data_IF_764374915703
#
_entry.id   IF_764374915703
#
_cell.length_a   1.000
_cell.length_b   1.000
_cell.length_c   1.000
_cell.angle_alpha   90.00
_cell.angle_beta   90.00
_cell.angle_gamma   90.00
#
_symmetry.space_group_name_H-M   'P 1'
#
loop_
_entity.id
_entity.type
_entity.pdbx_description
1 polymer ?
#
# COMPACT_ATOMS: atom_id res chain seq x y z
N UNK A 1 40.60 20.14 61.97
CA UNK A 1 38.83 20.46 63.09
C UNK A 1 39.00 21.55 62.84
N UNK A 2 38.04 22.55 62.18
CA UNK A 2 38.50 24.09 61.97
C UNK A 2 37.03 24.64 61.90
N UNK A 3 36.89 25.63 62.33
CA UNK A 3 35.54 26.00 63.46
C UNK A 3 34.63 26.71 61.74
N UNK A 4 33.37 25.99 61.97
CA UNK A 4 32.42 26.67 61.85
C UNK A 4 32.29 27.92 62.46
N UNK A 5 31.74 29.40 61.83
CA UNK A 5 30.44 29.82 62.25
C UNK A 5 29.61 30.65 60.78
N UNK A 6 28.40 30.89 61.58
CA UNK A 6 27.78 30.59 60.35
C UNK A 6 27.03 32.28 59.80
N UNK A 7 26.26 32.45 58.50
CA UNK A 7 26.02 33.13 57.64
C UNK A 7 24.89 34.19 58.55
N UNK A 8 24.79 35.38 58.24
CA UNK A 8 23.54 36.10 57.69
C UNK A 8 24.01 37.27 57.44
N UNK A 9 23.25 38.01 56.66
CA UNK A 9 21.89 37.92 55.30
C UNK A 9 21.91 39.01 54.34
N UNK A 10 21.67 39.06 53.32
CA UNK A 10 20.93 39.22 52.25
C UNK A 10 21.92 40.82 51.78
N UNK A 11 22.29 40.91 50.49
CA UNK A 11 21.14 41.40 49.13
C UNK A 11 20.81 43.01 49.16
N UNK A 12 21.70 44.08 48.54
CA UNK A 12 21.01 44.95 47.87
C UNK A 12 21.73 44.77 46.48
N UNK A 13 20.92 44.91 45.46
CA UNK A 13 21.12 45.77 43.95
C UNK A 13 20.96 47.17 43.81
N UNK A 14 22.18 47.89 42.97
CA UNK A 14 21.98 47.60 41.69
C UNK A 14 22.74 49.03 41.04
N UNK A 15 23.95 48.96 40.75
CA UNK A 15 24.28 50.26 40.17
C UNK A 15 25.19 50.08 38.60
N UNK A 16 24.51 51.08 37.66
CA UNK A 16 25.20 50.61 36.08
C UNK A 16 26.44 51.96 36.24
N UNK A 17 26.29 51.28 34.74
CA UNK A 17 27.48 51.96 33.78
C UNK A 17 29.04 52.09 33.83
N UNK A 18 29.68 51.10 32.76
CA UNK A 18 30.68 52.14 31.97
C UNK A 18 29.94 51.80 30.62
N UNK A 19 30.38 52.80 29.71
CA UNK A 19 30.61 52.93 28.27
C UNK A 19 31.48 52.42 27.63
N UNK A 20 31.30 52.09 26.23
CA UNK A 20 32.10 52.46 25.24
C UNK A 20 31.13 52.19 24.15
N UNK A 21 31.09 53.61 23.13
CA UNK A 21 30.82 53.86 22.08
C UNK A 21 31.97 53.18 21.10
N UNK A 22 31.76 52.41 20.15
CA UNK A 22 32.41 52.20 18.72
C UNK A 22 31.61 52.20 18.11
N UNK A 23 31.35 53.24 16.35
CA UNK A 23 30.35 52.91 15.54
C UNK A 23 30.72 52.19 14.83
N UNK A 24 29.36 51.89 13.96
CA UNK A 24 29.07 51.51 12.52
C UNK A 24 29.35 50.52 12.08
N UNK A 25 28.47 48.99 12.08
CA UNK A 25 28.30 48.17 10.92
C UNK A 25 27.21 47.88 11.20
N UNK A 26 26.13 47.89 9.29
CA UNK A 26 25.24 48.10 9.42
C UNK A 26 23.91 46.95 10.32
N UNK A 27 22.89 47.13 10.90
CA UNK A 27 22.28 46.04 11.25
C UNK A 27 20.83 45.69 10.26
N UNK A 28 21.80 44.75 9.03
CA UNK A 28 19.75 44.56 8.31
C UNK A 28 20.70 42.70 7.68
N UNK A 29 20.07 41.98 8.75
CA UNK A 29 20.55 40.45 9.12
C UNK A 29 20.21 39.78 9.66
N UNK A 30 18.77 39.67 10.65
CA UNK A 30 17.95 38.81 11.04
C UNK A 30 17.79 37.89 9.94
N UNK A 31 18.55 36.74 10.52
CA UNK A 31 18.05 35.75 9.36
C UNK A 31 16.95 35.27 9.05
N UNK A 32 16.47 34.96 7.84
CA UNK A 32 15.72 34.39 7.10
C UNK A 32 16.50 33.20 7.37
N UNK A 33 15.79 32.28 8.21
CA UNK A 33 16.25 30.92 8.53
C UNK A 33 15.19 30.29 7.61
N UNK A 34 16.06 29.93 6.42
CA UNK A 34 15.08 29.33 5.07
C UNK A 34 14.74 27.88 5.80
N UNK A 35 13.54 27.41 6.35
CA UNK A 35 13.46 26.43 6.60
C UNK A 35 13.20 25.79 5.87
N UNK A 36 14.25 25.74 4.31
CA UNK A 36 14.51 24.67 3.33
C UNK A 36 13.15 23.36 3.76
N UNK A 37 11.91 23.70 3.18
CA UNK A 37 11.23 22.73 2.98
C UNK A 37 11.77 20.87 2.42
N UNK A 38 12.11 20.04 3.18
CA UNK A 38 12.26 19.14 2.76
C UNK A 38 11.87 18.86 1.60
N UNK A 39 12.08 18.81 0.42
CA UNK A 39 11.36 18.49 -0.76
C UNK A 39 10.84 17.20 -0.16
N UNK A 40 9.55 17.17 -0.19
CA UNK A 40 8.60 15.75 -0.15
C UNK A 40 8.84 14.90 -0.96
N UNK A 41 9.52 13.89 -0.94
CA UNK A 41 9.52 13.11 -1.61
C UNK A 41 8.81 12.19 -1.31
N UNK A 42 7.34 11.91 -2.57
CA UNK A 42 6.87 10.81 -2.24
C UNK A 42 7.52 9.16 -2.68
N UNK A 43 6.77 8.53 -2.43
CA UNK A 43 7.40 6.94 -2.55
C UNK A 43 7.23 6.10 -4.01
N UNK A 44 7.75 5.72 -5.04
CA UNK A 44 7.29 5.07 -6.11
C UNK A 44 7.56 3.56 -5.66
N UNK A 45 6.83 2.76 -6.07
CA UNK A 45 6.66 1.10 -5.30
C UNK A 45 8.10 0.45 -5.64
N UNK A 46 8.14 -0.30 -4.58
CA UNK A 46 9.41 -0.75 -4.59
C UNK A 46 10.24 -2.08 -5.78
N UNK A 47 10.93 -1.78 -5.79
CA UNK A 47 12.00 -2.56 -7.62
C UNK A 47 11.76 -3.65 -7.14
N UNK A 48 11.32 -4.31 -8.70
CA UNK A 48 11.26 -5.68 -9.03
C UNK A 48 12.33 -6.90 -8.67
N UNK A 49 11.78 -8.14 -8.37
CA UNK A 49 12.77 -9.00 -8.38
C UNK A 49 13.80 -8.76 -9.67
N UNK A 50 14.72 -9.96 -9.31
CA UNK A 50 15.80 -9.61 -10.38
C UNK A 50 15.00 -10.70 -11.80
N UNK A 51 14.05 -11.35 -11.39
CA UNK A 51 13.27 -12.11 -12.19
C UNK A 51 12.08 -10.81 -12.89
N UNK A 52 11.80 -10.24 -12.78
CA UNK A 52 11.21 -8.81 -12.97
C UNK A 52 11.49 -8.42 -13.99
N UNK A 53 13.06 -7.61 -13.20
CA UNK A 53 13.87 -7.31 -14.20
C UNK A 53 13.74 -7.69 -15.61
N UNK A 54 14.52 -9.12 -15.66
CA UNK A 54 14.65 -10.24 -16.77
C UNK A 54 13.16 -10.07 -17.47
N UNK A 55 11.96 -10.19 -17.27
CA UNK A 55 10.54 -10.34 -17.64
C UNK A 55 10.63 -9.04 -18.75
N UNK A 56 11.07 -8.07 -18.29
CA UNK A 56 10.97 -6.36 -18.06
C UNK A 56 12.29 -5.81 -19.50
N UNK A 57 13.01 -6.42 -19.52
CA UNK A 57 14.16 -5.92 -19.94
C UNK A 57 14.81 -4.56 -19.34
N UNK A 58 14.67 -4.59 -18.43
CA UNK A 58 15.02 -3.39 -17.02
C UNK A 58 15.53 -3.56 -16.31
N UNK A 59 16.75 -2.54 -16.13
CA UNK A 59 17.50 -2.84 -14.71
C UNK A 59 17.52 -2.31 -13.34
N UNK A 60 17.99 -2.41 -12.75
CA UNK A 60 17.59 -1.41 -11.11
C UNK A 60 18.32 0.21 -11.51
N UNK A 61 19.04 -0.24 -12.08
CA UNK A 61 20.01 1.09 -12.46
C UNK A 61 18.99 2.02 -12.98
N UNK A 62 18.06 1.69 -13.96
CA UNK A 62 17.41 2.07 -15.15
C UNK A 62 16.64 3.20 -14.09
N UNK A 63 15.81 2.43 -13.12
CA UNK A 63 14.70 2.38 -12.62
C UNK A 63 15.20 3.69 -11.08
N UNK A 64 16.25 3.38 -10.50
CA UNK A 64 16.77 4.29 -10.21
C UNK A 64 16.86 5.52 -10.10
N UNK A 65 17.92 5.83 -11.90
CA UNK A 65 18.23 6.83 -12.21
C UNK A 65 16.65 7.75 -12.54
N UNK A 66 15.87 6.77 -12.84
CA UNK A 66 14.27 7.58 -13.43
C UNK A 66 13.65 8.14 -11.40
N UNK A 67 13.46 7.54 -10.63
CA UNK A 67 12.95 7.80 -9.77
C UNK A 67 14.14 9.25 -9.43
N UNK A 68 15.50 9.31 -9.50
CA UNK A 68 16.48 10.10 -8.83
C UNK A 68 15.72 11.27 -9.76
N UNK A 69 15.64 11.04 -10.93
CA UNK A 69 14.98 12.39 -11.92
C UNK A 69 13.75 12.47 -11.46
N UNK A 70 12.81 12.25 -10.74
CA UNK A 70 11.70 12.44 -10.74
C UNK A 70 11.63 13.06 -9.39
N UNK A 71 12.41 12.59 -8.40
CA UNK A 71 12.50 13.43 -6.76
C UNK A 71 11.99 12.97 -5.96
N UNK A 72 12.11 11.41 -6.13
CA UNK A 72 11.08 10.41 -5.50
C UNK A 72 11.71 9.48 -5.00
N UNK A 73 11.35 8.87 -3.81
CA UNK A 73 12.36 7.83 -2.81
C UNK A 73 11.24 6.59 -3.78
N UNK A 74 11.98 5.44 -3.70
CA UNK A 74 11.46 4.25 -3.75
C UNK A 74 10.53 3.29 -2.74
N UNK A 75 9.63 3.05 -2.83
CA UNK A 75 8.67 2.70 -1.94
C UNK A 75 9.58 1.35 -0.79
N UNK A 76 9.36 1.01 0.45
CA UNK A 76 9.86 0.19 1.20
C UNK A 76 9.31 -0.97 0.17
N UNK A 77 9.72 -2.02 0.74
CA UNK A 77 9.17 -3.92 0.25
C UNK A 77 8.57 -4.82 1.12
N UNK A 78 7.48 -3.75 2.36
CA UNK A 78 6.79 -4.18 3.35
C UNK A 78 6.54 -5.39 3.11
N UNK A 79 5.73 -5.51 1.92
CA UNK A 79 4.61 -6.48 1.62
C UNK A 79 4.87 -7.34 1.54
N UNK A 80 6.32 -7.64 0.44
CA UNK A 80 7.23 -8.70 0.36
C UNK A 80 8.03 -9.24 1.45
N UNK A 81 8.31 -8.52 2.67
CA UNK A 81 9.10 -9.02 3.40
C UNK A 81 8.29 -9.72 4.45
N UNK A 82 7.07 -9.08 4.58
CA UNK A 82 5.48 -10.09 5.33
C UNK A 82 5.51 -11.07 4.18
N UNK A 83 5.45 -11.30 3.43
CA UNK A 83 5.54 -12.53 2.61
C UNK A 83 6.90 -13.44 2.76
N UNK A 84 7.56 -13.06 2.62
CA UNK A 84 8.97 -13.71 2.77
C UNK A 84 8.84 -14.19 4.03
N UNK A 85 8.92 -13.60 5.49
CA UNK A 85 8.40 -13.91 6.51
C UNK A 85 7.70 -14.99 6.93
N UNK A 86 6.19 -14.76 6.62
CA UNK A 86 5.32 -15.56 6.51
C UNK A 86 5.72 -17.27 5.56
N UNK A 87 6.54 -17.63 4.43
CA UNK A 87 6.74 -18.29 3.52
C UNK A 87 7.94 -18.68 4.34
N UNK A 88 8.40 -18.24 5.90
CA UNK A 88 9.55 -18.99 6.29
C UNK A 88 10.97 -18.34 6.26
N UNK A 89 10.93 -17.21 5.34
CA UNK A 89 12.32 -16.53 6.05
C UNK A 89 12.96 -16.66 7.47
N UNK A 90 14.17 -16.67 7.91
CA UNK A 90 14.68 -17.35 9.16
C UNK A 90 14.64 -15.92 9.84
N UNK A 91 13.37 -15.13 10.74
CA UNK A 91 13.91 -14.19 11.69
C UNK A 91 12.98 -14.35 13.00
N UNK A 92 13.39 -13.64 14.34
CA UNK A 92 12.26 -13.98 15.18
C UNK A 92 11.62 -12.84 15.27
N UNK A 93 10.35 -12.94 15.90
CA UNK A 93 9.48 -12.04 16.37
C UNK A 93 10.19 -10.63 16.96
N UNK A 94 11.32 -10.89 17.73
CA UNK A 94 11.95 -10.41 19.08
C UNK A 94 12.95 -9.65 18.33
N UNK A 95 13.55 -9.84 17.45
CA UNK A 95 14.26 -9.58 16.78
C UNK A 95 13.76 -9.04 16.29
N UNK A 96 13.06 -9.21 14.87
CA UNK A 96 11.93 -8.01 14.13
C UNK A 96 12.28 -6.61 13.64
N UNK A 97 12.29 -6.01 14.77
CA UNK A 97 12.80 -4.45 14.41
C UNK A 97 13.95 -3.97 13.90
N UNK A 98 15.29 -4.90 14.57
CA UNK A 98 16.37 -4.65 14.12
C UNK A 98 16.92 -5.97 13.01
N UNK A 99 16.67 -6.76 13.04
CA UNK A 99 16.60 -7.77 11.38
C UNK A 99 16.10 -7.68 10.15
N UNK A 100 16.33 -6.72 9.11
CA UNK A 100 16.13 -6.43 7.92
C UNK A 100 16.57 -7.57 7.26
N UNK A 101 16.47 -9.09 7.18
CA UNK A 101 17.08 -10.03 6.85
C UNK A 101 16.30 -10.42 5.48
N UNK A 102 15.04 -10.48 5.87
CA UNK A 102 13.61 -10.73 5.42
C UNK A 102 12.96 -9.72 4.20
N UNK A 103 13.49 -8.87 4.45
CA UNK A 103 13.09 -7.24 3.74
C UNK A 103 14.34 -7.24 2.34
N UNK A 104 15.53 -8.38 2.36
CA UNK A 104 16.12 -8.47 1.59
C UNK A 104 15.08 -8.62 -0.05
N UNK A 105 15.96 -8.22 -1.08
CA UNK A 105 15.69 -8.43 -2.69
C UNK A 105 15.64 -9.75 -2.92
N UNK A 106 14.96 -11.07 -3.63
CA UNK A 106 15.20 -12.04 -4.43
C UNK A 106 15.34 -13.23 -3.68
N UNK A 107 14.65 -13.85 -1.91
CA UNK A 107 14.88 -14.20 -1.29
C UNK A 107 14.03 -15.51 -1.43
N UNK A 108 14.32 -16.48 -1.11
CA UNK A 108 14.02 -17.80 -1.65
C UNK A 108 12.63 -18.05 -1.08
N UNK A 109 12.37 -17.94 -0.22
CA UNK A 109 11.19 -18.58 0.52
C UNK A 109 9.74 -18.59 -0.36
N UNK A 110 9.22 -16.95 -0.52
CA UNK A 110 8.26 -16.71 -1.47
C UNK A 110 8.76 -16.79 -2.75
N UNK A 111 8.01 -17.79 -4.17
CA UNK A 111 8.67 -17.82 -4.98
C UNK A 111 8.42 -16.22 -5.99
N UNK A 112 9.24 -16.19 -6.98
CA UNK A 112 9.04 -14.77 -7.59
C UNK A 112 8.32 -14.23 -8.25
N UNK A 113 6.69 -15.24 -8.41
CA UNK A 113 5.57 -15.29 -8.66
C UNK A 113 4.49 -15.05 -7.84
N UNK A 114 4.88 -15.17 -6.16
CA UNK A 114 3.78 -14.94 -5.80
C UNK A 114 4.58 -13.62 -5.20
N UNK A 115 5.61 -13.35 -4.92
CA UNK A 115 6.02 -11.87 -4.76
C UNK A 115 5.80 -10.95 -5.88
N UNK A 116 5.32 -11.02 -7.16
CA UNK A 116 4.79 -10.28 -8.27
C UNK A 116 3.49 -10.51 -8.30
N UNK A 117 2.75 -10.70 -7.69
CA UNK A 117 1.23 -10.98 -7.22
C UNK A 117 1.15 -10.01 -6.49
N UNK A 118 2.24 -9.98 -5.01
CA UNK A 118 2.05 -9.32 -4.07
C UNK A 118 2.06 -7.97 -4.29
N UNK A 119 2.88 -7.36 -5.51
CA UNK A 119 3.34 -6.02 -6.33
C UNK A 119 2.31 -5.85 -7.04
N UNK A 120 1.22 -6.47 -7.49
CA UNK A 120 0.30 -6.35 -8.66
C UNK A 120 -1.00 -5.30 -8.30
N UNK A 121 -1.47 -5.16 -6.73
CA UNK A 121 -2.33 -4.24 -6.37
C UNK A 121 -1.58 -2.72 -6.62
N UNK A 122 -0.51 -2.77 -6.32
CA UNK A 122 0.03 -1.37 -5.96
C UNK A 122 0.92 -0.82 -7.54
N UNK A 123 1.20 -1.97 -8.71
CA UNK A 123 1.27 -1.85 -10.21
C UNK A 123 1.12 -2.87 -10.98
N UNK A 124 -0.14 -2.59 -11.14
CA UNK A 124 -1.13 -3.35 -12.01
C UNK A 124 -0.78 -2.91 -13.98
N UNK A 125 -0.64 -3.86 -14.46
CA UNK A 125 -0.61 -3.41 -15.39
C UNK A 125 -1.69 -2.66 -16.07
N UNK A 126 -1.43 -1.66 -17.54
CA UNK A 126 -2.53 -1.59 -18.26
C UNK A 126 -2.06 -0.89 -19.74
N UNK A 127 -3.14 -0.64 -20.47
CA UNK A 127 -2.92 0.09 -21.61
C UNK A 127 -3.21 1.47 -22.15
N UNK A 128 -3.13 2.11 -22.74
CA UNK A 128 -3.98 3.07 -22.82
C UNK A 128 -4.70 3.02 -24.30
N UNK A 129 -5.51 3.50 -25.01
CA UNK A 129 -6.24 3.83 -26.24
C UNK A 129 -5.27 4.78 -26.66
N UNK A 130 -5.38 4.98 -28.28
CA UNK A 130 -4.34 5.86 -28.80
C UNK A 130 -4.31 7.66 -28.44
N UNK A 131 -5.46 8.01 -27.83
CA UNK A 131 -5.86 9.81 -27.35
C UNK A 131 -5.36 9.47 -26.39
N UNK A 132 -5.15 8.31 -25.36
CA UNK A 132 -4.98 8.46 -23.71
C UNK A 132 -3.44 8.65 -23.35
N UNK A 133 -2.95 8.77 -22.47
CA UNK A 133 -1.10 9.15 -22.50
C UNK A 133 -0.94 11.04 -22.63
N UNK A 134 -1.78 11.51 -22.72
CA UNK A 134 -1.15 12.94 -22.56
C UNK A 134 -1.47 14.00 -20.89
N UNK A 135 -0.46 13.41 -20.65
CA UNK A 135 -0.18 14.13 -19.36
C UNK A 135 0.85 15.85 -18.97
N UNK A 136 0.20 16.59 -18.46
CA UNK A 136 0.63 17.69 -18.72
C UNK A 136 1.34 18.03 -17.85
N UNK A 137 2.37 17.02 -17.21
CA UNK A 137 3.05 17.39 -16.06
C UNK A 137 4.72 17.17 -16.52
N UNK A 138 4.76 16.37 -17.54
CA UNK A 138 6.04 16.26 -18.09
C UNK A 138 6.21 15.81 -19.68
N UNK A 139 5.20 16.37 -20.57
CA UNK A 139 5.03 16.29 -21.90
C UNK A 139 4.89 14.96 -22.52
N UNK A 140 4.04 15.38 -23.90
CA UNK A 140 4.37 13.42 -24.52
C UNK A 140 4.87 12.21 -24.01
N UNK A 141 4.50 11.41 -22.87
CA UNK A 141 5.47 10.30 -22.21
C UNK A 141 5.27 8.90 -22.22
N UNK A 142 4.01 8.38 -23.13
CA UNK A 142 3.83 7.30 -23.13
C UNK A 142 3.79 6.44 -24.24
N UNK A 143 4.10 5.58 -24.36
CA UNK A 143 3.70 4.96 -25.71
C UNK A 143 2.82 4.21 -25.46
N UNK A 144 2.07 4.20 -25.70
CA UNK A 144 0.42 3.47 -25.83
C UNK A 144 0.17 2.67 -26.37
N UNK A 145 1.25 2.00 -27.70
CA UNK A 145 0.89 1.22 -28.22
C UNK A 145 1.65 -0.26 -27.56
N UNK A 146 2.16 0.35 -26.20
CA UNK A 146 3.15 -1.44 -25.50
C UNK A 146 1.72 -0.63 -24.02
N UNK A 147 2.11 -2.33 -23.67
CA UNK A 147 1.59 -2.44 -22.12
C UNK A 147 2.40 -1.59 -21.41
N UNK A 148 1.80 -0.60 -20.23
CA UNK A 148 2.18 0.05 -19.53
C UNK A 148 3.13 -0.29 -17.87
N UNK A 149 4.08 -0.49 -17.60
CA UNK A 149 3.99 -0.87 -16.16
C UNK A 149 5.17 0.25 -15.38
N UNK A 150 5.02 0.26 -14.29
CA UNK A 150 6.27 0.86 -13.83
C UNK A 150 7.87 1.05 -14.03
N UNK A 151 8.13 -0.41 -14.29
CA UNK A 151 9.07 -1.28 -14.72
C UNK A 151 9.12 -0.92 -16.46
N UNK A 152 8.43 -0.73 -17.19
CA UNK A 152 8.64 -0.55 -18.50
C UNK A 152 8.42 0.92 -18.96
N UNK A 153 7.84 1.52 -18.66
CA UNK A 153 7.14 2.99 -18.67
C UNK A 153 7.33 3.98 -17.42
N UNK A 154 8.63 4.04 -16.32
CA UNK A 154 8.20 4.77 -15.34
C UNK A 154 7.92 5.94 -15.60
N UNK A 155 7.94 6.95 -16.30
CA UNK A 155 7.82 8.42 -16.29
C UNK A 155 6.58 8.58 -16.90
N UNK A 156 5.51 7.57 -17.90
CA UNK A 156 4.39 7.72 -17.98
C UNK A 156 3.51 6.93 -16.84
N UNK A 157 4.01 6.10 -16.39
CA UNK A 157 3.32 6.03 -14.97
C UNK A 157 2.94 6.65 -13.85
N UNK A 158 4.40 7.12 -13.77
CA UNK A 158 4.20 8.74 -12.72
C UNK A 158 3.39 9.34 -12.78
N UNK A 159 3.35 10.01 -13.96
CA UNK A 159 2.61 11.14 -14.55
C UNK A 159 1.47 11.14 -14.89
N UNK A 160 0.82 9.88 -15.18
CA UNK A 160 -0.63 8.88 -15.15
C UNK A 160 -0.65 9.37 -13.41
N UNK A 161 0.04 8.79 -12.43
CA UNK A 161 -0.54 8.65 -10.93
C UNK A 161 -0.57 9.97 -10.63
N UNK A 162 0.33 10.77 -10.51
CA UNK A 162 -0.04 12.17 -10.23
C UNK A 162 -1.20 13.20 -10.61
N UNK A 163 -1.35 12.92 -11.95
CA UNK A 163 -2.46 13.31 -12.76
C UNK A 163 -3.72 12.98 -11.61
N UNK A 164 -4.05 11.38 -12.12
CA UNK A 164 -5.02 10.57 -11.08
C UNK A 164 -5.06 10.83 -9.66
N UNK A 165 -3.79 11.53 -8.84
CA UNK A 165 -4.25 11.89 -7.61
C UNK A 165 -4.68 13.51 -7.20
N UNK A 166 -4.57 14.29 -8.05
CA UNK A 166 -4.84 15.62 -8.93
C UNK A 166 -5.92 15.61 -8.92
N UNK A 167 -6.89 14.62 -9.59
CA UNK A 167 -8.38 14.42 -10.56
C UNK A 167 -9.13 13.75 -9.80
N UNK A 168 -8.33 12.91 -8.97
CA UNK A 168 -9.46 12.31 -7.94
C UNK A 168 -9.84 12.90 -6.36
N UNK A 169 -9.39 14.50 -5.93
CA UNK A 169 -9.68 15.35 -5.03
C UNK A 169 -11.01 16.07 -5.98
N UNK A 170 -11.25 16.00 -6.84
CA UNK A 170 -12.63 16.48 -7.67
C UNK A 170 -13.54 15.54 -8.35
N UNK A 171 -13.18 14.78 -8.90
CA UNK A 171 -14.05 14.03 -9.71
C UNK A 171 -13.41 12.46 -9.56
N UNK A 172 -14.46 11.36 -8.84
CA UNK A 172 -14.45 9.88 -8.74
C UNK A 172 -14.09 9.59 -9.84
N UNK A 173 -12.80 8.81 -9.80
CA UNK A 173 -12.19 7.43 -11.17
C UNK A 173 -13.04 6.61 -11.20
N UNK A 174 -13.28 5.82 -12.35
CA UNK A 174 -14.38 4.99 -12.40
C UNK A 174 -13.71 3.81 -13.87
N UNK A 175 -13.98 3.15 -14.01
CA UNK A 175 -14.02 1.90 -15.45
C UNK A 175 -15.04 2.03 -15.98
N UNK A 176 -16.05 1.02 -15.67
CA UNK A 176 -16.82 0.30 -16.50
C UNK A 176 -18.64 1.47 -16.39
N UNK A 177 -18.51 2.23 -14.97
CA UNK A 177 -19.55 3.21 -14.73
C UNK A 177 -19.15 4.47 -15.40
N UNK A 178 -20.12 4.74 -16.66
CA UNK A 178 -19.95 6.25 -17.57
C UNK A 178 -21.21 7.14 -16.44
N UNK A 179 -21.17 7.64 -15.48
CA UNK A 179 -21.83 8.71 -15.00
C UNK A 179 -21.45 10.06 -15.09
N UNK A 180 -22.25 10.95 -15.49
CA UNK A 180 -21.51 12.40 -15.61
C UNK A 180 -21.14 13.03 -14.47
N UNK A 181 -19.64 13.57 -14.16
CA UNK A 181 -18.98 14.02 -13.36
C UNK A 181 -18.12 12.72 -13.02
N UNK A 182 -17.82 11.83 -13.52
CA UNK A 182 -17.05 10.85 -12.96
C UNK A 182 -15.54 10.99 -14.20
N UNK A 183 -14.35 10.72 -13.73
CA UNK A 183 -13.03 10.54 -14.41
C UNK A 183 -13.24 9.46 -15.20
N UNK A 184 -13.17 8.79 -16.37
CA UNK A 184 -12.69 7.16 -16.61
C UNK A 184 -11.07 7.33 -16.07
N UNK A 185 -10.39 5.89 -15.74
CA UNK A 185 -9.38 5.77 -15.21
C UNK A 185 -8.86 4.10 -15.64
N UNK A 186 -7.73 4.11 -16.00
CA UNK A 186 -6.75 2.76 -16.47
C UNK A 186 -6.94 1.99 -14.71
N UNK A 187 -6.23 0.73 -14.99
CA UNK A 187 -6.16 -0.33 -14.09
C UNK A 187 -5.28 0.43 -12.99
N UNK A 188 -4.55 1.10 -12.87
CA UNK A 188 -3.63 1.51 -11.96
C UNK A 188 -3.86 2.49 -10.66
N UNK A 189 -4.92 3.61 -11.92
CA UNK A 189 -5.37 4.67 -11.45
C UNK A 189 -7.07 4.68 -10.46
N UNK A 190 -7.38 4.02 -10.90
CA UNK A 190 -8.79 2.84 -10.06
C UNK A 190 -8.03 2.28 -9.40
N UNK A 191 -7.36 1.65 -9.06
CA UNK A 191 -6.66 0.54 -8.19
C UNK A 191 -6.44 2.15 -6.63
N UNK A 192 -5.56 2.87 -7.27
CA UNK A 192 -5.21 3.84 -5.87
C UNK A 192 -6.44 4.73 -5.89
N UNK A 193 -6.82 5.53 -6.48
CA UNK A 193 -7.70 6.58 -6.20
C UNK A 193 -9.07 6.43 -7.11
N UNK A 194 -9.90 5.26 -7.23
CA UNK A 194 -11.03 5.14 -7.43
C UNK A 194 -12.43 3.71 -7.01
N UNK A 195 -12.18 3.27 -7.98
CA UNK A 195 -13.56 2.21 -7.59
C UNK A 195 -13.01 1.07 -7.58
N UNK A 196 -11.67 1.08 -7.62
CA UNK A 196 -11.45 -0.22 -6.89
C UNK A 196 -10.07 -0.19 -5.97
N UNK A 197 -10.86 0.57 -5.01
CA UNK A 197 -9.74 1.11 -3.42
C UNK A 197 -10.40 -0.56 -3.02
N UNK A 198 -10.96 -1.12 -3.54
CA UNK A 198 -10.98 -2.52 -2.15
C UNK A 198 -9.86 -3.65 -2.52
N UNK A 199 -9.02 -3.54 -3.65
CA UNK A 199 -7.66 -3.98 -3.96
C UNK A 199 -6.77 -3.82 -2.78
N UNK A 200 -7.33 -2.55 -2.25
CA UNK A 200 -6.13 -1.87 -1.04
C UNK A 200 -7.26 -2.12 0.65
N UNK A 201 -8.29 -3.04 0.77
CA UNK A 201 -8.72 -2.91 1.58
C UNK A 201 -9.37 -1.42 2.10
N UNK A 202 -9.32 -0.38 0.83
CA UNK A 202 -10.11 1.10 1.03
C UNK A 202 -11.64 1.15 0.47
N UNK A 203 -12.01 1.56 1.16
CA UNK A 203 -13.46 2.59 0.35
C UNK A 203 -12.54 3.51 -1.13
N UNK A 204 -13.52 3.50 -1.80
CA UNK A 204 -13.72 3.89 -3.06
C UNK A 204 -14.03 5.37 -2.74
N UNK A 205 -14.68 6.14 -1.39
CA UNK A 205 -15.58 7.04 -1.42
C UNK A 205 -15.40 7.49 -0.13
N UNK A 206 -15.61 9.05 0.61
CA UNK A 206 -15.91 8.68 1.83
C UNK A 206 -17.52 8.76 2.06
N UNK A 207 -17.93 8.44 3.55
CA UNK A 207 -18.75 8.07 3.63
C UNK A 207 -19.82 6.78 3.83
N UNK A 208 -18.57 6.05 2.73
CA UNK A 208 -19.33 4.34 2.70
C UNK A 208 -19.40 3.66 3.89
N UNK A 209 -20.95 3.14 3.96
CA UNK A 209 -20.64 1.82 5.22
C UNK A 209 -19.80 1.44 5.40
N UNK A 210 -18.95 0.63 6.06
CA UNK A 210 -17.71 -0.36 6.24
C UNK A 210 -18.13 -1.77 5.77
N UNK A 211 -19.61 -2.18 5.80
CA UNK A 211 -20.10 -3.27 5.42
C UNK A 211 -20.30 -3.58 3.71
N UNK A 212 -20.31 -2.04 3.14
CA UNK A 212 -19.97 -2.11 1.48
C UNK A 212 -18.74 -2.28 1.20
N UNK A 213 -17.69 -1.80 1.80
CA UNK A 213 -16.62 -1.78 1.05
C UNK A 213 -15.73 -3.48 1.54
N UNK A 214 -16.01 -3.92 3.09
CA UNK A 214 -16.41 -5.32 3.38
C UNK A 214 -16.72 -6.44 2.24
N UNK A 215 -18.42 -6.22 1.49
CA UNK A 215 -18.68 -7.26 0.31
C UNK A 215 -17.55 -6.83 -0.74
N UNK A 216 -17.04 -5.66 -1.36
CA UNK A 216 -16.52 -5.87 -2.53
C UNK A 216 -14.61 -6.53 -1.96
N UNK A 217 -14.30 -5.85 -0.75
CA UNK A 217 -13.38 -6.88 -0.49
C UNK A 217 -13.22 -8.25 -0.50
N UNK A 218 -14.14 -8.63 0.13
CA UNK A 218 -14.07 -10.31 0.07
C UNK A 218 -14.70 -10.87 -1.47
N UNK A 219 -15.68 -10.53 -2.08
CA UNK A 219 -15.68 -10.90 -3.20
C UNK A 219 -14.69 -10.54 -4.25
N UNK A 220 -13.31 -9.89 -3.67
CA UNK A 220 -12.60 -9.33 -4.36
C UNK A 220 -11.50 -11.41 -3.84
N UNK A 221 -11.85 -11.52 -3.06
CA UNK A 221 -10.53 -11.84 -2.05
C UNK A 221 -10.98 -13.73 -2.51
N UNK A 222 -12.09 -13.76 -2.45
CA UNK A 222 -13.14 -14.66 -3.50
C UNK A 222 -12.97 -15.21 -4.66
N UNK A 223 -12.33 -14.16 -5.15
CA UNK A 223 -12.08 -14.50 -7.12
C UNK A 223 -11.00 -14.39 -7.26
N UNK A 224 -10.00 -13.83 -6.28
CA UNK A 224 -8.57 -14.18 -6.42
C UNK A 224 -8.31 -15.24 -5.93
N UNK A 225 -8.47 -16.00 -4.73
CA UNK A 225 -8.49 -17.24 -4.21
C UNK A 225 -8.80 -18.29 -5.03
N UNK A 226 -10.47 -17.89 -5.88
CA UNK A 226 -10.37 -19.19 -7.00
C UNK A 226 -9.73 -18.72 -8.16
N UNK A 227 -9.10 -18.18 -8.46
CA UNK A 227 -8.54 -18.26 -9.40
C UNK A 227 -6.79 -18.79 -8.98
N UNK A 228 -6.28 -18.05 -7.35
CA UNK A 228 -5.02 -18.73 -7.37
C UNK A 228 -5.08 -20.43 -7.01
N UNK A 229 -6.53 -21.09 -6.48
CA UNK A 229 -6.84 -22.66 -6.22
C UNK A 229 -7.27 -23.24 -7.87
N UNK A 230 -7.33 -22.01 -8.67
CA UNK A 230 -7.36 -22.64 -9.79
C UNK A 230 -8.92 -23.59 -10.77
N UNK A 231 -9.90 -22.86 -9.35
CA UNK A 231 -11.19 -23.46 -9.54
C UNK A 231 -11.80 -22.05 -10.45
N UNK A 232 -11.16 -21.45 -10.88
CA UNK A 232 -11.26 -20.22 -12.15
C UNK A 232 -10.35 -20.61 -13.12
N UNK A 233 -10.70 -20.60 -14.63
CA UNK A 233 -9.69 -20.79 -15.80
C UNK A 233 -9.07 -19.44 -16.23
N UNK A 234 -7.82 -19.39 -16.39
CA UNK A 234 -6.94 -17.75 -16.94
C UNK A 234 -7.77 -17.21 -17.90
N UNK A 235 -8.34 -18.49 -18.80
CA UNK A 235 -9.45 -17.73 -19.94
C UNK A 235 -10.67 -17.36 -19.88
N UNK A 236 -11.06 -17.66 -18.71
CA UNK A 236 -12.51 -16.97 -18.29
C UNK A 236 -12.51 -15.56 -18.75
N UNK A 237 -13.34 -15.56 -19.38
CA UNK A 237 -14.20 -13.93 -19.36
C UNK A 237 -14.59 -12.97 -17.43
N UNK A 238 -14.21 -11.80 -17.55
CA UNK A 238 -14.33 -11.33 -16.23
C UNK A 238 -15.77 -11.32 -16.39
N UNK A 239 -16.34 -10.74 -17.26
CA UNK A 239 -17.71 -10.97 -17.51
C UNK A 239 -18.52 -11.68 -16.90
N UNK A 240 -18.36 -12.86 -17.21
CA UNK A 240 -18.95 -14.53 -17.01
C UNK A 240 -18.98 -14.61 -15.85
N UNK A 241 -18.21 -14.18 -14.86
CA UNK A 241 -17.98 -14.39 -13.47
C UNK A 241 -19.65 -14.28 -12.48
N UNK A 242 -19.77 -14.92 -12.03
CA UNK A 242 -20.84 -14.70 -11.25
C UNK A 242 -19.87 -13.98 -10.09
N UNK A 243 -19.73 -13.03 -9.88
CA UNK A 243 -19.15 -12.33 -8.64
C UNK A 243 -19.65 -11.01 -9.01
N UNK A 244 -20.39 -10.26 -8.31
CA UNK A 244 -20.72 -8.89 -8.18
C UNK A 244 -20.15 -8.15 -8.66
N UNK A 245 -19.07 -7.92 -7.60
CA UNK A 245 -18.08 -6.72 -7.61
C UNK A 245 -17.06 -7.14 -8.65
N UNK A 246 -16.69 -8.09 -9.48
CA UNK A 246 -16.01 -8.13 -11.23
C UNK A 246 -16.73 -7.97 -12.54
N UNK A 247 -18.16 -7.84 -12.21
CA UNK A 247 -19.60 -7.59 -12.67
C UNK A 247 -19.42 -5.94 -12.78
N UNK A 248 -19.55 -5.46 -11.64
CA UNK A 248 -19.89 -4.15 -11.62
C UNK A 248 -18.24 -3.36 -12.18
N UNK A 249 -17.25 -3.62 -12.26
CA UNK A 249 -15.80 -3.13 -12.15
C UNK A 249 -15.10 -3.63 -13.59
N UNK A 250 -15.88 -5.03 -14.14
CA UNK A 250 -14.68 -5.07 -15.18
C UNK A 250 -15.98 -5.72 -16.09
N UNK A 251 -17.28 -5.96 -16.01
CA UNK A 251 -18.33 -6.75 -16.98
C UNK A 251 -18.31 -5.88 -18.29
N UNK A 252 -17.90 -4.57 -18.15
CA UNK A 252 -17.96 -3.68 -19.40
C UNK A 252 -16.89 -4.86 -20.65
N UNK A 253 -15.64 -4.76 -20.11
CA UNK A 253 -14.51 -5.11 -20.99
C UNK A 253 -14.55 -6.64 -21.39
N UNK A 254 -13.75 -6.81 -22.35
CA UNK A 254 -13.25 -8.10 -22.81
C UNK A 254 -12.14 -8.88 -22.94
N UNK A 255 -11.75 -8.56 -21.18
CA UNK A 255 -10.72 -8.99 -19.95
C UNK A 255 -11.18 -10.18 -20.05
N UNK A 256 -9.95 -11.52 -19.95
CA UNK A 256 -10.17 -12.78 -19.63
C UNK A 256 -9.17 -12.29 -17.96
N UNK A 257 -9.15 -13.45 -17.05
CA UNK A 257 -8.47 -13.61 -15.79
C UNK A 257 -7.00 -13.31 -16.16
N UNK A 258 -6.51 -13.55 -17.56
CA UNK A 258 -5.09 -13.68 -17.81
C UNK A 258 -5.25 -12.43 -18.35
N UNK A 259 -5.83 -11.54 -18.62
CA UNK A 259 -5.96 -10.11 -18.95
C UNK A 259 -5.69 -9.62 -18.07
N UNK A 260 -6.45 -9.69 -16.64
CA UNK A 260 -6.60 -9.16 -15.61
C UNK A 260 -5.13 -8.90 -15.03
N UNK A 261 -4.54 -9.94 -14.19
CA UNK A 261 -3.33 -10.24 -13.91
C UNK A 261 -1.75 -9.87 -14.62
N UNK A 262 -1.98 -10.58 -15.97
CA UNK A 262 -0.85 -10.15 -16.54
C UNK A 262 -0.29 -10.28 -18.01
N UNK A 263 -1.22 -9.24 -18.38
CA UNK A 263 -1.66 -8.16 -19.65
C UNK A 263 -0.25 -7.98 -20.50
N UNK A 264 -0.05 -8.61 -21.52
CA UNK A 264 1.30 -8.52 -22.32
C UNK A 264 2.56 -9.72 -21.86
N UNK A 265 1.89 -10.01 -20.71
CA UNK A 265 3.12 -10.93 -20.32
C UNK A 265 2.24 -12.20 -20.58
N UNK A 266 1.15 -12.94 -21.16
CA UNK A 266 0.66 -14.30 -21.10
C UNK A 266 1.66 -15.43 -21.86
N UNK A 267 2.98 -15.17 -22.51
CA UNK A 267 3.68 -16.21 -22.98
C UNK A 267 4.63 -16.51 -21.49
N UNK A 268 4.83 -15.73 -20.99
CA UNK A 268 6.19 -16.22 -19.40
C UNK A 268 5.36 -16.74 -18.27
N UNK A 269 3.85 -15.95 -18.09
CA UNK A 269 3.25 -16.13 -16.57
C UNK A 269 2.02 -16.76 -16.88
N UNK A 270 1.25 -16.90 -17.38
CA UNK A 270 0.35 -18.29 -17.80
C UNK A 270 0.43 -19.27 -16.86
N UNK A 271 1.53 -19.88 -17.12
CA UNK A 271 1.65 -21.34 -15.99
C UNK A 271 1.86 -20.58 -14.57
N UNK A 272 2.08 -19.52 -14.21
CA UNK A 272 2.50 -19.48 -12.79
C UNK A 272 0.99 -18.11 -12.16
N UNK A 273 0.29 -18.09 -13.22
CA UNK A 273 -0.93 -16.86 -12.74
C UNK A 273 -1.79 -17.27 -11.79
N UNK A 274 -1.91 -19.09 -11.30
CA UNK A 274 -2.35 -19.25 -9.82
C UNK A 274 -1.75 -18.17 -8.59
N UNK A 275 -0.30 -18.56 -8.69
CA UNK A 275 0.58 -17.66 -7.42
C UNK A 275 0.37 -16.54 -7.80
N UNK A 276 0.26 -15.53 -8.98
CA UNK A 276 0.38 -14.27 -8.92
C UNK A 276 -0.99 -13.78 -8.67
N UNK A 277 -2.14 -15.04 -8.61
CA UNK A 277 -3.06 -14.15 -8.15
C UNK A 277 -2.96 -14.90 -6.35
N UNK A 278 -2.71 -15.17 -6.06
CA UNK A 278 -2.42 -15.83 -4.27
C UNK A 278 -1.71 -14.47 -3.93
N UNK A 279 -0.56 -14.01 -4.77
CA UNK A 279 -0.27 -12.91 -3.98
C UNK A 279 -0.85 -11.37 -4.08
N UNK A 280 -2.27 -11.25 -4.78
CA UNK A 280 -2.76 -10.60 -5.26
C UNK A 280 -3.64 -10.71 -3.96
N UNK A 281 -4.15 -11.83 -3.19
CA UNK A 281 -5.02 -11.86 -2.28
C UNK A 281 -3.54 -11.84 -0.86
N UNK A 282 -2.56 -12.22 -1.13
CA UNK A 282 -1.78 -11.39 0.17
C UNK A 282 -1.91 -9.91 0.15
N UNK A 283 -1.30 -9.06 -1.06
CA UNK A 283 -1.04 -7.76 -0.61
C UNK A 283 -2.55 -7.50 0.03
N UNK A 284 -3.77 -7.61 -0.30
CA UNK A 284 -5.02 -7.11 0.22
C UNK A 284 -5.35 -7.33 1.62
N UNK A 285 -5.10 -8.34 2.25
CA UNK A 285 -5.08 -8.89 3.46
C UNK A 285 -3.78 -7.92 4.46
N UNK A 286 -2.63 -7.78 3.91
CA UNK A 286 -1.94 -7.26 4.28
C UNK A 286 -1.61 -5.39 4.64
N UNK A 287 -2.46 -4.98 3.77
CA UNK A 287 -3.22 -3.59 3.23
C UNK A 287 -4.42 -3.82 4.43
N UNK A 288 -4.90 -4.38 4.98
CA UNK A 288 -6.11 -4.25 5.51
C UNK A 288 -5.40 -4.43 7.37
N UNK A 289 -4.14 -4.20 7.41
CA UNK A 289 -3.41 -4.57 8.85
C UNK A 289 -2.77 -2.71 8.59
N UNK A 290 -2.58 -2.21 7.64
CA UNK A 290 -2.17 -0.91 7.64
C UNK A 290 -2.84 0.31 8.32
N UNK A 291 -2.30 1.22 9.14
CA UNK A 291 -3.17 1.69 9.92
C UNK A 291 -4.09 3.02 8.49
N UNK A 292 -3.23 3.18 7.97
CA UNK A 292 -3.21 4.66 6.54
C UNK A 292 -4.49 3.57 6.01
N UNK A 293 -4.68 2.28 5.93
CA UNK A 293 -6.12 1.60 4.82
C UNK A 293 -7.35 1.47 5.40
N UNK A 294 -6.95 0.56 6.79
CA UNK A 294 -8.54 0.68 8.02
C UNK A 294 -7.58 0.98 9.38
N UNK A 295 -8.86 1.19 10.09
CA UNK A 295 -8.95 1.18 11.66
C UNK A 295 -9.38 -0.05 11.85
N UNK A 296 -9.03 -0.87 12.89
CA UNK A 296 -9.25 -2.06 13.86
C UNK A 296 -9.51 -1.79 15.04
N UNK A 297 -10.22 -2.54 15.59
CA UNK A 297 -10.74 -2.06 17.51
C UNK A 297 -8.95 -2.43 17.92
N UNK A 298 -9.00 -1.57 19.24
CA UNK A 298 -7.64 -1.99 19.92
C UNK A 298 -7.59 -2.78 20.73
N UNK A 299 -8.09 -3.77 20.79
CA UNK A 299 -8.29 -4.77 21.77
C UNK A 299 -8.41 -5.95 20.49
N UNK A 300 -8.42 -7.18 20.08
CA UNK A 300 -8.59 -8.55 19.08
C UNK A 300 -10.25 -8.95 20.66
N UNK A 301 -10.93 -8.86 20.05
CA UNK A 301 -12.50 -9.85 20.61
C UNK A 301 -12.24 -11.25 21.58
N UNK A 302 -11.25 -11.64 21.14
CA UNK A 302 -10.45 -12.75 22.00
C UNK A 302 -10.93 -14.05 21.06
N UNK A 303 -11.00 -15.11 21.43
CA UNK A 303 -11.28 -16.54 20.92
C UNK A 303 -10.61 -16.69 19.72
N UNK A 304 -11.16 -17.63 18.60
CA UNK A 304 -10.60 -18.23 17.30
C UNK A 304 -11.78 -18.11 16.23
N UNK A 305 -11.28 -17.76 15.20
CA UNK A 305 -11.60 -17.80 13.94
C UNK A 305 -12.47 -19.10 13.71
N UNK A 306 -13.46 -19.52 13.82
CA UNK A 306 -13.96 -20.90 13.42
C UNK A 306 -13.62 -21.94 14.67
N UNK A 307 -14.29 -23.15 14.58
CA UNK A 307 -13.76 -24.46 15.48
C UNK A 307 -12.30 -24.98 14.70
N UNK A 308 -11.43 -23.72 14.40
CA UNK A 308 -10.15 -24.01 14.34
C UNK A 308 -9.20 -23.27 15.02
N UNK A 309 -7.99 -23.57 15.10
CA UNK A 309 -6.99 -22.76 16.10
C UNK A 309 -6.30 -21.60 16.19
N UNK A 310 -7.30 -20.89 15.24
CA UNK A 310 -6.82 -19.67 14.68
C UNK A 310 -7.05 -18.37 15.60
N UNK A 311 -6.25 -17.28 15.80
CA UNK A 311 -6.61 -16.46 16.87
C UNK A 311 -7.12 -15.18 15.88
N UNK A 312 -8.18 -14.72 16.37
CA UNK A 312 -9.49 -13.81 15.61
C UNK A 312 -8.29 -12.29 15.89
N UNK A 313 -8.89 -11.83 14.72
CA UNK A 313 -8.07 -10.70 14.73
C UNK A 313 -8.84 -9.49 15.27
N UNK A 314 -8.43 -8.09 15.11
CA UNK A 314 -9.02 -7.42 15.77
C UNK A 314 -10.19 -6.80 14.44
N UNK A 315 -11.19 -6.35 15.09
CA UNK A 315 -12.30 -6.34 13.85
C UNK A 315 -11.73 -4.96 13.41
N UNK A 316 -12.45 -4.66 12.11
CA UNK A 316 -12.54 -3.82 11.33
C UNK A 316 -13.64 -2.31 11.94
N UNK A 317 -13.22 -1.34 12.41
CA UNK A 317 -14.05 -0.19 12.32
C UNK A 317 -14.47 0.71 11.49
N UNK A 318 -13.11 0.44 10.46
CA UNK A 318 -13.55 1.38 9.20
C UNK A 318 -12.72 1.01 7.91
N UNK A 319 -13.04 1.42 6.95
CA UNK A 319 -12.16 1.20 5.76
C UNK A 319 -11.91 2.76 5.26
N UNK A 320 -10.56 2.83 5.36
CA UNK A 320 -10.24 4.68 4.82
C UNK A 320 -10.67 4.47 3.95
N UNK A 321 -10.79 5.99 3.16
CA UNK A 321 -10.56 6.67 1.54
C UNK A 321 -9.29 7.48 1.41
N UNK A 322 -8.54 6.47 0.28
CA UNK A 322 -7.29 7.27 -0.18
C UNK A 322 -7.26 8.47 -0.64
N UNK A 323 -8.41 8.88 -1.67
CA UNK A 323 -8.39 10.13 -2.00
C UNK A 323 -8.19 11.31 -1.32
N UNK A 324 -8.68 11.44 -0.17
CA UNK A 324 -8.40 12.52 0.68
C UNK A 324 -7.51 12.52 2.10
N UNK A 325 -6.69 11.17 1.23
CA UNK A 325 -5.06 11.19 2.62
C UNK A 325 -4.24 12.43 1.68
N UNK A 326 -3.26 12.55 2.66
CA UNK A 326 -1.98 12.59 2.15
C UNK A 326 -0.65 11.65 2.07
N UNK A 327 -0.63 11.55 0.76
CA UNK A 327 0.19 10.40 0.56
C UNK A 327 1.50 9.88 1.30
N UNK A 328 1.50 11.61 2.13
CA UNK A 328 3.11 10.80 3.00
C UNK A 328 2.75 9.83 4.25
N UNK A 329 1.50 10.67 4.69
CA UNK A 329 1.83 10.38 5.96
C UNK A 329 0.99 8.57 5.72
N UNK A 330 0.23 8.36 4.71
CA UNK A 330 -0.29 7.22 3.91
C UNK A 330 0.89 6.27 4.10
N UNK A 331 2.49 6.46 2.82
CA UNK A 331 3.18 6.14 2.48
C UNK A 331 4.18 5.43 4.18
N UNK A 332 4.35 6.13 5.40
CA UNK A 332 4.67 5.84 6.16
C UNK A 332 4.15 4.46 7.32
N UNK A 333 2.92 4.58 6.80
CA UNK A 333 2.25 3.30 7.48
C UNK A 333 1.98 1.97 6.72
N UNK A 334 2.70 2.30 5.68
CA UNK A 334 2.88 1.07 4.47
C UNK A 334 4.49 0.96 4.31
N UNK A 335 5.43 1.26 5.99
CA UNK A 335 6.56 0.68 6.03
C UNK A 335 6.81 -0.37 7.05
N UNK A 336 8.12 -0.56 6.82
CA UNK A 336 8.62 -1.66 7.75
C UNK A 336 8.65 -1.10 8.72
N UNK A 337 8.84 -0.04 9.32
CA UNK A 337 8.73 0.64 10.49
C UNK A 337 7.56 0.46 10.89
N UNK A 338 6.17 1.03 10.31
CA UNK A 338 4.76 0.91 10.58
C UNK A 338 4.63 -0.62 10.99
N UNK A 339 5.29 -1.46 10.40
CA UNK A 339 5.26 -3.06 10.49
C UNK A 339 5.53 -3.76 11.83
N UNK A 340 6.96 -3.09 11.93
CA UNK A 340 7.54 -3.56 13.43
C UNK A 340 6.74 -2.80 14.45
N UNK A 341 6.69 -1.71 14.85
CA UNK A 341 6.14 -1.11 15.76
C UNK A 341 4.89 -1.57 16.40
N UNK A 342 4.30 -2.83 15.90
CA UNK A 342 3.42 -3.41 16.73
C UNK A 342 3.81 -4.67 17.37
N UNK A 343 4.96 -4.80 16.71
CA UNK A 343 5.80 -6.21 17.56
C UNK A 343 5.94 -6.20 19.01
N UNK A 344 5.35 -6.99 20.09
CA UNK A 344 5.91 -6.67 21.22
C UNK A 344 6.73 -8.00 21.35
N UNK A 345 7.77 -8.05 21.84
CA UNK A 345 9.04 -9.22 22.18
C UNK A 345 8.54 -10.40 21.43
N UNK A 346 7.32 -11.10 21.63
CA UNK A 346 7.18 -12.19 21.60
C UNK A 346 5.95 -12.27 20.82
N UNK A 347 5.36 -11.76 20.03
CA UNK A 347 4.22 -11.53 19.05
C UNK A 347 4.43 -11.07 17.27
N UNK A 348 4.54 -11.97 16.68
CA UNK A 348 4.51 -11.48 15.32
C UNK A 348 3.24 -10.40 14.83
N UNK A 349 3.57 -9.06 14.24
CA UNK A 349 2.34 -9.04 13.53
C UNK A 349 1.16 -9.27 13.32
N UNK A 350 0.10 -8.26 13.18
CA UNK A 350 -1.17 -9.20 12.64
C UNK A 350 -1.20 -9.63 11.42
N UNK A 351 -0.38 -9.17 10.36
CA UNK A 351 0.10 -9.26 8.68
C UNK A 351 0.31 -10.24 8.38
N UNK A 352 1.62 -10.59 9.40
CA UNK A 352 2.36 -11.90 8.96
C UNK A 352 1.64 -12.98 9.45
N UNK A 353 0.71 -13.02 10.93
CA UNK A 353 0.17 -14.00 11.04
C UNK A 353 -0.95 -14.67 10.19
N UNK A 354 -1.50 -13.39 9.97
CA UNK A 354 -2.58 -13.96 8.55
C UNK A 354 -1.96 -14.32 7.12
N UNK A 355 -0.97 -13.84 6.62
CA UNK A 355 -0.42 -14.03 5.65
C UNK A 355 0.11 -15.63 5.53
N UNK A 356 0.61 -15.67 7.13
CA UNK A 356 1.09 -17.24 7.35
C UNK A 356 -0.20 -18.48 7.11
N UNK A 357 -1.29 -18.06 8.02
CA UNK A 357 -2.41 -18.97 7.83
C UNK A 357 -2.79 -19.10 6.31
N UNK A 358 -2.66 -18.31 5.43
CA UNK A 358 -2.95 -17.96 3.87
C UNK A 358 -2.41 -19.09 2.96
N UNK A 359 -0.64 -18.54 3.38
CA UNK A 359 0.41 -19.13 2.76
C UNK A 359 0.26 -20.79 2.99
N UNK A 360 -0.28 -21.25 4.27
CA UNK A 360 -0.52 -22.79 4.90
C UNK A 360 -1.79 -23.30 4.03
N UNK A 361 -2.56 -22.54 3.80
CA UNK A 361 -4.08 -22.91 3.59
C UNK A 361 -3.72 -23.30 2.01
N UNK A 362 -2.91 -22.30 1.27
CA UNK A 362 -2.48 -21.95 -0.13
C UNK A 362 -1.48 -23.24 -0.35
N UNK A 363 -0.59 -23.38 0.46
CA UNK A 363 0.08 -24.82 0.08
C UNK A 363 -0.78 -26.09 0.30
N UNK A 364 -1.60 -26.23 0.99
CA UNK A 364 -2.24 -27.18 1.03
C UNK A 364 -3.47 -27.53 0.15
N UNK A 365 -3.74 -26.08 -0.59
CA UNK A 365 -4.35 -26.37 -1.98
C UNK A 365 -6.11 -26.08 -1.64
N UNK A 366 -5.76 -25.31 -0.12
CA UNK A 366 -7.44 -25.31 0.31
C UNK A 366 -8.66 -25.04 -0.96
N UNK A 367 -9.43 -25.02 -0.86
CA UNK A 367 -10.73 -24.15 -2.04
C UNK A 367 -11.53 -23.18 -1.16
N UNK A 368 -11.60 -22.39 -2.16
CA UNK A 368 -12.65 -20.92 -1.31
C UNK A 368 -13.56 -21.31 -0.39
N UNK A 369 -14.25 -23.05 -0.47
CA UNK A 369 -15.37 -23.20 0.47
C UNK A 369 -14.76 -22.94 1.88
N UNK A 370 -13.14 -23.94 2.24
CA UNK A 370 -12.13 -23.96 3.14
C UNK A 370 -11.80 -22.56 3.97
N UNK A 371 -11.87 -22.37 2.59
CA UNK A 371 -11.13 -20.66 3.33
C UNK A 371 -11.44 -19.08 3.30
N UNK A 372 -13.07 -19.44 3.23
CA UNK A 372 -14.44 -18.57 3.00
C UNK A 372 -14.26 -18.05 4.54
N UNK A 373 -14.59 -18.89 5.35
CA UNK A 373 -14.52 -18.56 6.92
C UNK A 373 -13.76 -17.76 7.21
N UNK A 374 -12.00 -18.19 7.27
CA UNK A 374 -10.97 -17.37 7.86
C UNK A 374 -11.46 -16.30 7.21
N UNK A 375 -11.79 -15.82 5.60
CA UNK A 375 -11.40 -14.37 5.38
C UNK A 375 -12.90 -13.72 6.01
N UNK A 376 -13.59 -14.29 5.97
CA UNK A 376 -15.09 -13.55 6.74
C UNK A 376 -14.51 -13.02 7.84
N UNK A 377 -13.64 -14.02 8.89
CA UNK A 377 -13.11 -13.62 10.38
C UNK A 377 -12.45 -12.79 9.82
N UNK A 378 -10.79 -12.78 8.80
CA UNK A 378 -10.36 -11.88 8.94
C UNK A 378 -11.16 -9.95 8.71
N UNK A 379 -11.84 -10.24 8.00
CA UNK A 379 -12.25 -8.89 7.82
C UNK A 379 -13.83 -8.72 8.54
N UNK A 380 -13.84 -8.94 9.61
CA UNK A 380 -15.25 -8.85 10.76
C UNK A 380 -15.53 -7.76 11.06
N UNK A 381 -16.39 -7.04 11.03
CA UNK A 381 -16.30 -5.55 11.29
C UNK A 381 -17.01 -5.35 12.43
N UNK A 382 -16.32 -4.59 13.57
CA UNK A 382 -16.95 -4.09 14.88
C UNK A 382 -18.53 -3.84 15.28
N UNK A 383 -18.71 -3.98 16.13
CA UNK A 383 -20.27 -3.23 16.57
C UNK A 383 -20.13 -2.09 16.43
N UNK A 384 -19.50 -1.17 17.17
CA UNK A 384 -18.97 0.41 16.83
C UNK A 384 -18.10 0.28 15.34
N UNK A 385 -18.62 1.41 14.50
CA UNK A 385 -18.01 1.51 13.27
C UNK A 385 -18.33 2.32 13.00
N UNK A 386 -17.37 3.04 11.76
CA UNK A 386 -17.79 4.15 11.33
C UNK A 386 -17.57 4.19 9.28
N UNK A 387 -18.33 5.33 9.56
CA UNK A 387 -18.25 5.27 7.79
C UNK A 387 -17.04 5.40 7.09
N UNK A 388 -16.66 5.05 5.87
CA UNK A 388 -15.44 5.62 5.20
C UNK A 388 -14.57 7.01 5.76
N UNK A 389 -13.40 7.24 5.92
CA UNK A 389 -12.93 8.85 5.76
C UNK A 389 -11.72 9.01 5.39
N UNK A 390 -10.88 9.32 5.33
CA UNK A 390 -8.96 9.42 5.53
C UNK A 390 -9.00 9.19 6.68
N UNK A 391 -9.54 8.75 7.52
CA UNK A 391 -9.03 8.37 8.67
C UNK A 391 -8.13 9.92 9.43
N UNK A 392 -8.42 10.57 10.39
CA UNK A 392 -7.92 12.15 10.98
C UNK A 392 -6.57 12.16 11.02
N UNK A 393 -6.05 10.86 11.28
CA UNK A 393 -4.08 10.92 10.95
C UNK A 393 -3.83 11.37 9.81
N UNK A 394 -4.34 10.74 8.92
CA UNK A 394 -3.97 10.75 7.38
C UNK A 394 -4.99 11.67 6.21
N UNK A 395 -5.58 12.54 7.15
CA UNK A 395 -6.24 13.72 6.07
C UNK A 395 -4.92 14.73 5.80
N UNK A 396 -5.41 14.82 4.51
CA UNK A 396 -4.58 15.98 3.88
C UNK A 396 -4.98 17.14 4.10
N UNK A 397 -4.27 18.15 4.99
CA UNK A 397 -4.06 19.20 5.49
C UNK A 397 -4.16 20.68 4.69
#
# INVERSE_FOLDING_TARGET
MQGTDHTKIRHRQSSLQLAFNGVRALALGAGILTLCSAAAAFQIAPMGSAFESKLTNETEDSLATVAGRLGVLIKGRVHEEITQIAMGCPVEPAGLAQDPVCSARDLPFATPYVIYGVRWNDLPPFKLAPEEGNCTYLGKSCKVSETIRFSTQPLCWYCLFKDAEKKAQTKPIVGCRKVAGTQRGNLMTRSHFGDLQFLHAMASEEGVHPGATRAKVLDWLEFAWKVASREIKPDTFLRDLDNPTLQEHFGCTQWRVSDLYILGRQDKLLPYLHHVAFGSVLHTVQDSFAAAHATREASPPGGTCQDAAWPRPRRIVEFHTYGAQDGHLHDDQDSREAMTHVSVAEKWPDAVEATRMLSQLYDDRALWAEVQPYMQCLFEIADERHNSSPGEPFRRR
#
